data_IF_700349535491
#
_entry.id   IF_700349535491
#
_cell.length_a   1.000
_cell.length_b   1.000
_cell.length_c   1.000
_cell.angle_alpha   90.00
_cell.angle_beta   90.00
_cell.angle_gamma   90.00
#
_symmetry.space_group_name_H-M   'P 1'
#
loop_
_entity.id
_entity.type
_entity.pdbx_description
1 polymer ?
#
# COMPACT_ATOMS: atom_id res chain seq x y z
N UNK A 1 -2.66 12.56 -2.82
CA UNK A 1 -3.37 11.49 -3.27
C UNK A 1 -3.40 11.03 -4.72
N UNK A 2 -3.81 9.69 -4.14
CA UNK A 2 -3.59 8.73 -5.57
C UNK A 2 -2.02 7.98 -5.32
N UNK A 3 -1.41 7.92 -4.12
CA UNK A 3 0.05 7.47 -4.03
C UNK A 3 -0.28 5.94 -3.31
N UNK A 4 0.61 4.89 -3.65
CA UNK A 4 0.68 4.08 -2.64
C UNK A 4 1.87 4.32 -1.88
N UNK A 5 2.18 4.24 -0.27
CA UNK A 5 3.07 4.85 0.67
C UNK A 5 3.09 3.27 1.02
N UNK A 6 4.20 2.90 1.26
CA UNK A 6 4.40 1.06 1.76
C UNK A 6 5.47 1.74 3.41
N UNK A 7 5.02 0.92 4.21
CA UNK A 7 5.45 1.10 5.68
C UNK A 7 6.33 -0.01 5.98
N UNK A 8 7.24 0.05 5.53
CA UNK A 8 8.55 -0.97 6.10
C UNK A 8 9.57 -1.21 7.00
N UNK A 9 9.85 -2.50 7.62
CA UNK A 9 10.91 -2.26 8.70
C UNK A 9 10.93 -3.38 9.46
N UNK A 10 11.25 -4.04 10.09
CA UNK A 10 11.77 -5.32 11.04
C UNK A 10 10.31 -5.08 12.02
N UNK A 11 10.30 -6.05 12.85
CA UNK A 11 9.06 -6.64 13.45
C UNK A 11 9.40 -6.19 14.86
N UNK A 12 8.06 -5.02 15.22
CA UNK A 12 8.46 -4.32 16.62
C UNK A 12 8.62 -2.68 16.11
N UNK A 13 9.00 -1.96 14.79
CA UNK A 13 8.95 -0.73 14.36
C UNK A 13 8.17 -0.23 14.35
N UNK A 14 6.90 -0.26 14.60
CA UNK A 14 5.83 0.57 14.93
C UNK A 14 4.85 0.75 13.64
N UNK A 15 4.84 -0.09 12.91
CA UNK A 15 4.61 0.06 11.24
C UNK A 15 2.83 -0.01 11.76
N UNK A 16 2.05 -1.16 12.35
CA UNK A 16 1.24 -1.48 12.43
C UNK A 16 0.82 -0.23 13.62
N UNK A 17 1.24 0.16 13.97
CA UNK A 17 1.02 1.18 15.39
C UNK A 17 0.74 2.67 14.73
N UNK A 18 1.30 3.21 13.59
CA UNK A 18 1.39 4.36 13.08
C UNK A 18 0.09 3.94 11.92
N UNK A 19 0.24 2.83 11.08
CA UNK A 19 -1.14 2.73 10.56
C UNK A 19 -2.25 2.69 11.03
N UNK A 20 -2.96 2.38 12.62
CA UNK A 20 -4.03 2.49 13.41
C UNK A 20 -4.52 3.74 13.77
N UNK A 21 -3.23 5.06 13.79
CA UNK A 21 -3.30 6.16 14.47
C UNK A 21 -3.93 7.09 13.03
N UNK A 22 -4.20 6.47 11.90
CA UNK A 22 -4.71 7.33 10.59
C UNK A 22 -6.09 6.83 10.66
N UNK A 23 -6.58 6.15 11.36
CA UNK A 23 -8.18 5.67 11.86
C UNK A 23 -8.55 6.32 13.11
N UNK A 24 -7.34 6.44 13.94
CA UNK A 24 -7.81 6.73 15.15
C UNK A 24 -7.86 5.83 16.16
N UNK A 25 -7.61 3.97 15.53
CA UNK A 25 -7.47 3.24 16.59
C UNK A 25 -6.47 3.26 17.75
N UNK A 26 -5.12 3.52 17.39
CA UNK A 26 -4.57 3.81 18.39
C UNK A 26 -4.80 5.72 18.69
N UNK A 27 -4.53 6.13 19.89
CA UNK A 27 -4.27 7.85 20.13
C UNK A 27 -2.92 8.34 19.70
N UNK A 28 -2.97 9.65 19.49
CA UNK A 28 -2.03 10.25 19.10
C UNK A 28 -1.86 11.40 20.37
N UNK A 29 -0.72 11.20 21.37
CA UNK A 29 -0.47 11.44 22.35
C UNK A 29 0.52 12.98 21.97
N UNK A 30 0.88 13.38 20.56
CA UNK A 30 1.55 14.14 20.48
C UNK A 30 1.48 14.68 18.96
N UNK A 31 1.49 15.81 18.85
CA UNK A 31 1.84 15.74 17.20
C UNK A 31 0.16 15.90 16.74
N UNK A 32 0.14 16.42 15.32
CA UNK A 32 -1.33 16.66 14.41
C UNK A 32 -1.36 15.30 13.56
N UNK A 33 -2.39 14.86 12.82
CA UNK A 33 -2.32 14.25 12.31
C UNK A 33 -3.71 14.26 10.65
N UNK A 34 -3.50 15.27 9.94
CA UNK A 34 -4.33 15.83 9.25
C UNK A 34 -4.96 14.90 7.95
N UNK A 35 -6.27 14.72 8.20
CA UNK A 35 -6.57 13.83 7.07
C UNK A 35 -7.96 14.37 6.13
N UNK A 36 -7.97 14.75 5.17
CA UNK A 36 -8.85 15.69 4.04
C UNK A 36 -9.99 14.34 4.47
N UNK A 37 -11.03 15.55 4.31
CA UNK A 37 -12.75 15.09 4.06
C UNK A 37 -13.48 16.37 3.43
N UNK A 38 -13.62 16.43 1.70
CA UNK A 38 -13.58 16.84 1.09
C UNK A 38 -12.62 17.89 0.99
N UNK A 39 -13.69 19.71 1.46
CA UNK A 39 -12.44 20.14 0.65
C UNK A 39 -11.83 21.23 2.36
N UNK A 40 -11.92 20.23 3.71
CA UNK A 40 -11.32 20.51 4.55
C UNK A 40 -10.43 19.39 5.46
N UNK A 41 -9.69 20.21 5.61
CA UNK A 41 -8.54 18.79 6.80
C UNK A 41 -8.99 18.54 8.67
N UNK A 42 -8.93 17.81 8.58
CA UNK A 42 -9.53 16.91 9.87
C UNK A 42 -8.36 16.53 10.55
N UNK A 43 -8.35 16.85 11.72
CA UNK A 43 -7.24 16.36 12.53
C UNK A 43 -7.56 15.15 13.12
N UNK A 44 -7.06 13.73 13.10
CA UNK A 44 -7.56 13.20 13.93
C UNK A 44 -7.31 12.76 15.38
N UNK A 45 -6.26 13.68 15.61
CA UNK A 45 -5.24 13.75 17.09
C UNK A 45 -7.12 14.41 17.55
N UNK A 46 -7.05 14.93 17.66
CA UNK A 46 -7.95 16.28 18.39
C UNK A 46 -9.62 16.26 18.03
N UNK A 47 -9.95 15.30 16.79
CA UNK A 47 -11.24 15.35 16.50
C UNK A 47 -12.32 14.94 17.27
N UNK A 48 -13.44 15.29 17.67
CA UNK A 48 -14.59 14.79 18.40
C UNK A 48 -14.92 13.23 17.96
N UNK A 49 -16.02 12.59 18.70
CA UNK A 49 -16.05 11.38 18.20
C UNK A 49 -16.77 11.08 17.31
N UNK A 50 -17.70 12.07 16.74
CA UNK A 50 -18.59 12.12 15.74
C UNK A 50 -18.10 11.87 14.34
N UNK A 51 -17.20 13.55 14.03
CA UNK A 51 -16.50 13.66 13.24
C UNK A 51 -15.30 12.37 13.10
N UNK A 52 -14.23 11.48 14.35
CA UNK A 52 -14.06 10.28 14.08
C UNK A 52 -14.50 9.26 13.53
N UNK A 53 -16.07 8.91 13.74
CA UNK A 53 -17.13 7.88 13.42
C UNK A 53 -17.56 8.49 11.90
N UNK A 54 -17.63 9.68 11.94
CA UNK A 54 -17.97 9.70 10.54
C UNK A 54 -16.38 9.53 9.42
N UNK A 55 -15.40 10.01 9.97
CA UNK A 55 -14.02 9.58 8.98
C UNK A 55 -13.62 8.09 8.92
N UNK A 56 -14.14 7.78 9.79
CA UNK A 56 -14.08 5.52 9.61
C UNK A 56 -14.95 4.87 9.20
N UNK A 57 -16.16 5.62 8.95
CA UNK A 57 -17.56 5.22 8.16
C UNK A 57 -17.35 5.36 6.73
N UNK A 58 -16.90 6.84 6.29
CA UNK A 58 -16.61 6.88 4.92
C UNK A 58 -15.42 7.58 4.20
N UNK A 59 -14.25 7.73 5.18
CA UNK A 59 -13.44 7.76 4.20
C UNK A 59 -11.60 7.42 4.54
N UNK A 60 -11.86 6.51 5.39
CA UNK A 60 -11.30 5.21 5.39
C UNK A 60 -11.83 3.56 5.82
N UNK A 61 -10.83 3.24 4.93
CA UNK A 61 -11.04 1.61 5.19
C UNK A 61 -9.72 0.71 5.68
N UNK A 62 -9.88 0.00 6.46
CA UNK A 62 -8.48 -1.11 6.44
C UNK A 62 -9.19 -2.59 6.80
N UNK A 63 -7.71 -2.90 5.85
CA UNK A 63 -7.36 -4.20 6.04
C UNK A 63 -6.31 -4.71 7.07
N UNK A 64 -6.94 -5.68 8.54
CA UNK A 64 -6.51 -6.36 9.45
C UNK A 64 -5.96 -7.47 8.76
N UNK A 65 -4.72 -7.10 9.65
CA UNK A 65 -3.34 -8.58 9.78
C UNK A 65 -4.13 -9.57 10.27
N UNK A 66 -5.12 -9.88 11.10
CA UNK A 66 -5.83 -11.22 11.40
C UNK A 66 -7.49 -10.71 11.36
N UNK A 67 -7.69 -10.66 9.94
CA UNK A 67 -8.51 -10.28 9.03
C UNK A 67 -9.64 -9.66 9.54
N UNK A 68 -9.82 -9.93 11.25
CA UNK A 68 -10.91 -9.20 11.76
C UNK A 68 -12.34 -9.40 10.90
N UNK A 69 -12.35 -10.56 10.69
CA UNK A 69 -14.02 -10.82 10.25
C UNK A 69 -14.79 -10.88 11.72
N UNK A 70 -16.23 -10.95 11.42
CA UNK A 70 -17.46 -11.16 12.39
C UNK A 70 -18.17 -12.58 11.87
N UNK A 71 -16.93 -13.22 13.04
CA UNK A 71 -17.44 -15.07 13.05
C UNK A 71 -19.30 -15.33 13.06
N UNK A 72 -20.02 -14.28 13.33
CA UNK A 72 -21.32 -14.42 13.46
C UNK A 72 -22.34 -13.87 11.90
N UNK A 73 -21.67 -13.55 11.48
CA UNK A 73 -22.04 -12.93 9.93
C UNK A 73 -21.20 -13.76 9.15
N UNK A 74 -22.37 -13.94 7.54
CA UNK A 74 -21.87 -14.95 6.58
C UNK A 74 -20.80 -13.91 6.06
N UNK A 75 -20.10 -14.49 4.51
CA UNK A 75 -19.05 -13.69 4.00
C UNK A 75 -19.49 -12.73 3.34
N UNK A 76 -20.75 -12.99 2.40
CA UNK A 76 -22.05 -12.04 2.19
C UNK A 76 -21.74 -10.85 3.29
N UNK A 77 -22.33 -10.77 4.22
CA UNK A 77 -23.13 -9.92 5.45
C UNK A 77 -21.03 -9.17 5.84
N UNK A 78 -20.16 -9.75 5.66
CA UNK A 78 -19.06 -9.56 6.32
C UNK A 78 -19.00 -8.18 5.41
N UNK A 79 -18.85 -8.31 3.81
CA UNK A 79 -18.38 -7.55 3.10
C UNK A 79 -19.24 -5.75 2.99
N UNK A 80 -20.82 -6.58 2.78
CA UNK A 80 -21.55 -5.71 3.05
C UNK A 80 -21.59 -4.57 4.24
N UNK A 81 -20.85 -4.74 5.68
CA UNK A 81 -20.80 -4.64 7.08
C UNK A 81 -20.11 -2.73 6.79
N UNK A 82 -19.65 -2.68 5.93
CA UNK A 82 -19.54 -1.12 6.36
C UNK A 82 -20.05 -0.48 5.46
N UNK A 83 -20.96 -0.94 4.50
CA UNK A 83 -21.72 -0.25 3.35
C UNK A 83 -23.05 0.17 4.19
N UNK A 84 -23.09 -1.00 5.37
CA UNK A 84 -24.19 -0.85 6.07
C UNK A 84 -24.23 0.15 7.13
N UNK A 85 -22.70 0.35 7.75
CA UNK A 85 -22.49 1.86 8.00
C UNK A 85 -22.58 2.64 7.34
N UNK A 86 -22.52 3.11 6.33
CA UNK A 86 -22.71 4.03 5.58
C UNK A 86 -24.28 4.47 5.30
N UNK A 87 -25.36 3.46 5.63
CA UNK A 87 -26.77 3.60 5.43
C UNK A 87 -27.43 3.22 4.35
N UNK A 88 -26.27 2.89 3.38
CA UNK A 88 -27.11 1.89 2.08
C UNK A 88 -27.67 0.93 2.32
N UNK A 89 -28.97 0.66 1.31
CA UNK A 89 -29.99 -0.21 1.25
C UNK A 89 -29.57 -1.64 1.36
N UNK A 90 -30.14 -2.40 1.67
CA UNK A 90 -29.87 -3.97 2.07
C UNK A 90 -29.82 -4.31 0.28
N UNK A 91 -30.69 -4.23 -0.87
CA UNK A 91 -30.21 -4.61 -1.81
C UNK A 91 -29.15 -4.51 -3.00
N UNK A 92 -28.56 -2.88 -2.59
CA UNK A 92 -27.81 -2.05 -3.07
C UNK A 92 -26.68 -2.64 -2.39
N UNK A 93 -26.36 -2.69 -1.18
CA UNK A 93 -25.43 -2.93 -0.48
C UNK A 93 -24.65 -4.67 -0.89
N UNK A 94 -25.55 -5.80 -1.23
CA UNK A 94 -25.71 -6.77 -1.63
C UNK A 94 -24.94 -7.05 -2.86
N UNK A 95 -25.53 -6.32 -3.66
CA UNK A 95 -24.82 -5.94 -5.43
C UNK A 95 -23.85 -6.01 -5.28
N UNK A 96 -23.04 -4.66 -4.57
CA UNK A 96 -21.71 -3.79 -4.30
C UNK A 96 -20.78 -5.08 -3.68
N UNK A 97 -21.36 -6.36 -3.01
CA UNK A 97 -20.31 -6.87 -1.67
C UNK A 97 -20.14 -7.79 -2.73
N UNK A 98 -21.50 -7.91 -3.74
CA UNK A 98 -21.24 -9.42 -4.29
C UNK A 98 -20.00 -8.89 -5.31
N UNK A 99 -20.05 -7.92 -6.22
CA UNK A 99 -18.65 -7.45 -6.86
C UNK A 99 -17.82 -7.78 -6.52
N UNK A 100 -17.36 -7.51 -5.24
CA UNK A 100 -16.33 -7.31 -4.55
C UNK A 100 -15.75 -8.98 -4.22
N UNK A 101 -16.92 -9.78 -3.64
CA UNK A 101 -16.58 -11.09 -3.86
C UNK A 101 -15.85 -11.71 -4.92
N UNK A 102 -16.33 -11.57 -5.84
CA UNK A 102 -16.73 -12.16 -7.50
C UNK A 102 -15.38 -11.86 -7.68
N UNK A 103 -14.74 -10.50 -7.36
CA UNK A 103 -13.40 -9.72 -7.56
C UNK A 103 -12.30 -10.96 -6.90
N UNK A 104 -12.61 -11.19 -5.93
CA UNK A 104 -11.82 -12.30 -4.94
C UNK A 104 -11.69 -13.01 -5.35
N UNK A 105 -12.84 -14.02 -6.44
CA UNK A 105 -12.94 -15.10 -6.63
C UNK A 105 -13.78 -15.85 -5.11
N UNK A 106 -14.67 -15.47 -4.76
CA UNK A 106 -14.98 -15.77 -3.24
C UNK A 106 -16.75 -15.98 -3.69
N UNK A 107 -17.44 -15.63 -4.77
CA UNK A 107 -18.69 -15.64 -4.83
C UNK A 107 -19.46 -16.50 -4.96
N UNK A 108 -19.06 -17.96 -4.68
CA UNK A 108 -19.55 -19.39 -4.70
C UNK A 108 -19.94 -19.22 -3.10
N UNK A 109 -19.26 -18.66 -1.97
CA UNK A 109 -18.80 -18.81 -0.92
C UNK A 109 -19.56 -17.79 -0.21
N UNK A 110 -20.59 -16.95 -0.42
CA UNK A 110 -20.78 -15.64 0.36
C UNK A 110 -22.31 -15.84 0.67
N UNK A 111 -22.74 -17.12 1.48
CA UNK A 111 -23.48 -18.03 2.76
C UNK A 111 -22.26 -18.51 3.43
N UNK A 112 -21.05 -18.86 3.42
CA UNK A 112 -20.34 -19.16 4.58
C UNK A 112 -20.32 -18.47 5.55
N UNK A 113 -19.62 -19.39 6.35
CA UNK A 113 -19.24 -18.74 7.65
C UNK A 113 -18.12 -18.34 7.65
N UNK A 114 -17.12 -17.34 8.39
CA UNK A 114 -15.65 -17.14 8.37
C UNK A 114 -14.80 -18.65 9.04
N UNK A 115 -15.61 -19.45 10.02
CA UNK A 115 -15.37 -20.54 10.47
C UNK A 115 -15.55 -21.58 9.41
N UNK A 116 -15.55 -21.55 8.50
CA UNK A 116 -15.97 -22.63 6.90
C UNK A 116 -14.68 -22.54 5.97
N UNK A 117 -14.02 -21.20 6.18
CA UNK A 117 -12.62 -20.53 5.33
C UNK A 117 -11.81 -20.98 5.60
N UNK A 118 -10.61 -21.36 4.61
CA UNK A 118 -9.37 -21.23 5.00
C UNK A 118 -8.66 -19.51 5.30
N UNK A 119 -7.50 -20.00 5.95
CA UNK A 119 -6.69 -18.56 6.70
C UNK A 119 -6.60 -17.23 5.38
N UNK A 120 -6.42 -17.82 4.52
CA UNK A 120 -6.43 -17.10 2.78
C UNK A 120 -7.68 -16.81 2.15
N UNK A 121 -8.75 -17.45 2.41
CA UNK A 121 -10.30 -17.21 2.01
C UNK A 121 -10.81 -16.03 2.99
N UNK A 122 -10.06 -16.34 3.86
CA UNK A 122 -10.85 -15.07 5.06
C UNK A 122 -10.14 -13.49 5.28
N UNK A 123 -8.44 -13.87 4.36
CA UNK A 123 -7.98 -12.18 4.34
C UNK A 123 -8.31 -12.01 2.73
N UNK A 124 -9.36 -12.77 1.53
CA UNK A 124 -9.94 -12.30 0.68
C UNK A 124 -10.86 -11.80 1.34
N UNK A 125 -11.67 -12.35 1.93
CA UNK A 125 -12.94 -11.41 2.32
C UNK A 125 -12.66 -10.28 3.25
N UNK A 126 -11.85 -10.14 3.76
CA UNK A 126 -11.33 -9.00 4.32
C UNK A 126 -10.93 -7.81 3.72
N UNK A 127 -10.40 -7.99 2.45
CA UNK A 127 -9.86 -7.54 1.10
C UNK A 127 -11.43 -6.50 0.33
N UNK A 128 -12.50 -7.72 0.43
CA UNK A 128 -13.37 -7.22 -0.43
C UNK A 128 -13.95 -6.84 0.51
N UNK A 129 -14.54 -6.39 1.86
CA UNK A 129 -14.50 -5.74 2.67
C UNK A 129 -14.22 -4.51 2.61
N UNK A 130 -12.94 -4.22 2.29
CA UNK A 130 -12.33 -2.63 2.41
C UNK A 130 -12.57 -2.52 1.45
N UNK A 131 -12.53 -3.05 -0.09
CA UNK A 131 -12.72 -2.43 -1.29
C UNK A 131 -14.32 -1.72 -1.27
N UNK A 132 -14.87 -2.71 -0.49
CA UNK A 132 -16.24 -2.84 -1.17
C UNK A 132 -17.02 -0.64 -0.39
N UNK A 133 -16.07 -0.50 0.73
CA UNK A 133 -16.92 0.73 1.42
C UNK A 133 -16.15 1.92 0.17
N UNK A 134 -15.63 1.67 -0.60
CA UNK A 134 -15.15 2.84 -1.84
C UNK A 134 -14.76 3.95 -1.02
N UNK A 135 -13.81 3.90 -0.11
CA UNK A 135 -13.02 4.99 1.10
C UNK A 135 -12.03 5.68 0.36
N UNK A 136 -11.72 6.86 0.35
CA UNK A 136 -10.39 7.51 -0.26
C UNK A 136 -9.49 7.08 0.30
N UNK A 137 -9.04 6.72 0.88
CA UNK A 137 -7.85 6.11 2.11
C UNK A 137 -8.08 4.60 2.74
N UNK A 138 -7.21 3.64 1.97
CA UNK A 138 -7.34 2.54 1.94
C UNK A 138 -5.62 2.05 3.02
N UNK A 139 -6.51 1.49 4.19
CA UNK A 139 -5.22 0.82 5.24
C UNK A 139 -5.02 -0.33 5.14
N UNK A 140 -3.43 -0.82 5.17
CA UNK A 140 -3.34 -2.38 4.68
C UNK A 140 -2.48 -2.61 5.79
N UNK A 141 -2.45 -3.36 7.08
CA UNK A 141 -1.71 -3.89 7.30
C UNK A 141 -1.08 -5.67 7.25
N UNK A 142 -0.53 -5.88 6.58
CA UNK A 142 0.11 -7.00 5.94
C UNK A 142 -0.99 -7.82 5.48
N UNK A 143 -1.60 -7.44 4.21
CA UNK A 143 -3.17 -8.06 3.49
C UNK A 143 -2.92 -9.18 2.60
N UNK A 144 -1.47 -9.34 2.43
CA UNK A 144 -0.88 -10.59 1.21
C UNK A 144 -0.39 -11.71 2.19
N UNK A 145 -0.32 -11.81 3.55
CA UNK A 145 1.00 -12.55 4.20
C UNK A 145 0.34 -13.78 4.38
N UNK A 146 -0.99 -14.49 4.70
CA UNK A 146 -1.73 -15.43 4.54
C UNK A 146 -1.84 -15.79 3.28
N UNK A 147 -1.37 -15.47 2.19
CA UNK A 147 -1.65 -15.91 0.58
C UNK A 147 -0.87 -16.61 0.03
N UNK A 148 -1.49 -17.65 -0.91
CA UNK A 148 -0.18 -18.22 -1.95
C UNK A 148 0.36 -17.33 -2.91
N UNK A 149 1.53 -17.54 -3.44
CA UNK A 149 1.97 -16.69 -4.22
C UNK A 149 1.29 -16.67 -5.43
N UNK A 150 0.25 -16.82 -5.94
CA UNK A 150 -0.33 -16.73 -7.21
C UNK A 150 -1.56 -15.55 -6.83
N UNK A 151 -2.36 -16.03 -6.50
CA UNK A 151 -3.33 -15.16 -5.92
C UNK A 151 -2.53 -14.12 -5.15
N UNK A 152 -1.60 -14.02 -4.38
CA UNK A 152 -1.01 -12.78 -3.94
C UNK A 152 -0.74 -11.66 -5.16
N UNK A 153 0.39 -12.13 -6.55
CA UNK A 153 0.41 -11.43 -7.20
C UNK A 153 -0.39 -11.36 -7.96
N UNK A 154 -1.27 -11.78 -8.50
CA UNK A 154 -3.07 -11.18 -8.71
C UNK A 154 -3.90 -10.61 -8.06
N UNK A 155 -4.02 -10.48 -6.40
CA UNK A 155 -4.39 -9.50 -5.86
C UNK A 155 -3.53 -8.15 -5.73
N UNK A 156 -2.05 -7.97 -5.91
CA UNK A 156 -1.42 -7.06 -6.34
C UNK A 156 -1.61 -6.44 -7.25
N UNK A 157 -1.50 -7.05 -8.50
CA UNK A 157 -2.09 -6.41 -9.74
C UNK A 157 -3.53 -5.74 -9.65
N UNK A 158 -4.37 -6.18 -9.29
CA UNK A 158 -5.62 -6.10 -9.37
C UNK A 158 -5.89 -4.89 -8.09
N UNK A 159 -4.94 -4.43 -7.01
CA UNK A 159 -4.93 -3.51 -5.98
C UNK A 159 -4.10 -1.97 -6.84
N UNK A 160 -3.09 -2.39 -7.68
CA UNK A 160 -2.46 -1.66 -8.71
C UNK A 160 -3.67 -0.58 -9.79
N UNK A 161 -4.34 -1.58 -10.40
CA UNK A 161 -5.43 -1.24 -11.19
C UNK A 161 -6.54 -0.68 -10.90
N UNK A 162 -6.90 -0.86 -9.48
CA UNK A 162 -7.76 0.27 -8.59
C UNK A 162 -7.22 1.41 -8.33
N UNK A 163 -5.78 1.51 -7.53
CA UNK A 163 -5.27 2.90 -7.49
C UNK A 163 -4.95 3.79 -8.71
N UNK A 164 -4.70 3.32 -9.78
CA UNK A 164 -4.83 3.66 -11.12
C UNK A 164 -5.74 4.27 -11.10
N UNK A 165 -6.92 3.91 -11.49
CA UNK A 165 -8.28 4.21 -12.13
C UNK A 165 -8.93 5.27 -10.74
N UNK A 166 -8.93 4.66 -9.74
CA UNK A 166 -10.13 5.45 -8.74
C UNK A 166 -9.19 6.64 -7.77
N UNK A 167 -7.46 6.69 -8.39
CA UNK A 167 -6.68 7.58 -7.62
C UNK A 167 -6.83 7.74 -5.96
N UNK A 168 -7.25 6.20 -5.31
CA UNK A 168 -6.72 6.01 -4.31
C UNK A 168 -5.36 6.40 -3.74
N UNK A 169 -5.46 6.95 -2.01
CA UNK A 169 -4.65 6.82 -1.21
C UNK A 169 -4.46 5.64 -0.65
N UNK A 170 -3.24 4.68 -0.59
CA UNK A 170 -3.05 3.66 -0.20
C UNK A 170 -1.61 3.92 1.09
N UNK A 171 -2.07 3.36 2.32
CA UNK A 171 -1.26 3.10 3.23
C UNK A 171 -0.58 1.69 3.43
N UNK A 172 0.17 0.95 3.35
CA UNK A 172 0.48 -0.76 2.86
C UNK A 172 1.66 -0.81 4.13
N UNK A 173 1.20 -1.57 4.83
CA UNK A 173 2.16 -2.24 5.49
C UNK A 173 2.61 -3.32 5.19
N UNK A 174 3.89 -3.86 5.08
CA UNK A 174 4.82 -5.05 4.26
C UNK A 174 5.93 -5.16 5.09
N UNK A 175 6.72 -6.29 5.37
CA UNK A 175 7.40 -6.57 5.75
C UNK A 175 8.46 -7.56 4.61
N UNK A 176 8.04 -7.41 3.04
CA UNK A 176 8.61 -7.51 1.77
C UNK A 176 9.06 -6.92 1.11
N UNK A 177 10.23 -6.90 1.13
CA UNK A 177 10.48 -5.42 0.46
C UNK A 177 10.52 -5.39 -1.37
N UNK A 178 10.14 -6.71 -2.24
CA UNK A 178 9.98 -6.58 -3.49
C UNK A 178 8.32 -6.75 -3.59
N UNK A 179 7.68 -7.26 -2.50
CA UNK A 179 6.22 -6.91 -2.38
C UNK A 179 6.29 -4.88 -2.47
N UNK A 180 6.86 -4.38 -1.71
CA UNK A 180 6.93 -2.72 -1.83
C UNK A 180 7.37 -1.98 -2.64
N UNK A 181 8.24 -2.73 -3.64
CA UNK A 181 8.86 -2.38 -4.94
C UNK A 181 8.30 -2.73 -5.71
N UNK A 182 7.23 -3.70 -5.89
CA UNK A 182 6.37 -3.90 -6.53
C UNK A 182 4.85 -2.94 -6.89
N UNK A 183 4.69 -2.92 -5.56
CA UNK A 183 3.53 -2.01 -5.21
C UNK A 183 3.56 -0.35 -5.19
N UNK A 184 4.48 -0.10 -4.66
CA UNK A 184 4.82 1.33 -3.64
C UNK A 184 4.80 2.19 -4.72
N UNK A 185 4.47 3.48 -4.52
CA UNK A 185 4.51 4.69 -5.43
C UNK A 185 5.92 5.41 -4.69
N UNK A 186 5.65 5.12 -3.21
CA UNK A 186 6.69 5.77 -1.80
C UNK A 186 6.87 4.61 -0.58
N UNK A 187 8.34 4.57 -0.72
CA UNK A 187 8.08 4.09 0.40
C UNK A 187 8.81 4.43 2.11
N UNK A 188 8.37 4.08 3.01
CA UNK A 188 9.30 4.26 4.14
C UNK A 188 9.67 3.33 4.95
N UNK A 189 10.75 3.26 5.52
CA UNK A 189 11.38 2.52 6.48
C UNK A 189 11.87 3.20 7.69
N UNK A 190 11.11 2.20 8.53
CA UNK A 190 11.16 2.64 9.90
C UNK A 190 12.02 1.67 10.75
N UNK A 191 12.26 2.17 11.86
CA UNK A 191 13.39 1.44 12.85
C UNK A 191 13.12 2.23 13.92
N UNK A 192 12.63 1.20 14.79
CA UNK A 192 12.46 1.74 16.74
C UNK A 192 11.45 2.86 16.93
N UNK A 193 10.22 3.02 15.85
CA UNK A 193 9.61 4.40 15.82
C UNK A 193 9.72 5.16 15.19
N UNK A 194 10.42 5.33 14.15
CA UNK A 194 10.88 6.66 13.68
C UNK A 194 11.10 6.30 11.99
N UNK A 195 10.83 7.13 11.08
CA UNK A 195 11.01 6.78 9.69
C UNK A 195 12.22 7.17 9.41
N UNK A 196 12.98 6.22 9.17
CA UNK A 196 14.74 6.45 8.76
C UNK A 196 14.65 7.07 7.71
N UNK A 197 13.88 6.70 6.35
CA UNK A 197 14.10 7.07 5.07
C UNK A 197 12.79 6.71 4.15
N UNK A 198 12.23 7.91 3.74
CA UNK A 198 11.43 7.71 2.99
C UNK A 198 11.80 8.43 1.20
N UNK A 199 10.97 7.71 0.26
CA UNK A 199 11.34 7.90 -0.81
C UNK A 199 10.94 7.46 -1.78
N UNK A 200 10.96 7.37 -3.32
CA UNK A 200 10.81 6.63 -4.58
C UNK A 200 11.58 4.94 -4.28
N UNK A 201 10.62 4.12 -4.34
CA UNK A 201 11.82 2.46 -4.48
C UNK A 201 13.21 2.49 -5.16
N UNK A 202 13.12 3.34 -6.04
CA UNK A 202 14.80 3.41 -6.73
C UNK A 202 15.77 4.05 -5.81
N UNK A 203 15.23 5.50 -5.23
CA UNK A 203 15.90 6.53 -4.48
C UNK A 203 16.25 5.78 -3.06
N UNK A 204 15.25 4.53 -2.45
CA UNK A 204 15.51 3.87 -1.38
C UNK A 204 16.34 2.76 -1.67
N UNK A 205 16.60 1.90 -2.89
CA UNK A 205 17.66 0.97 -3.27
C UNK A 205 18.99 1.81 -3.91
N UNK A 206 19.17 2.68 -4.67
CA UNK A 206 20.47 3.17 -5.15
C UNK A 206 20.79 4.30 -3.83
N UNK A 207 20.37 4.76 -3.17
CA UNK A 207 20.91 5.86 -1.90
C UNK A 207 20.02 5.52 -0.41
N UNK A 208 21.09 4.76 -0.09
CA UNK A 208 20.65 4.19 1.20
C UNK A 208 21.27 5.25 1.90
N UNK A 209 20.17 5.60 3.06
CA UNK A 209 20.34 6.98 4.15
C UNK A 209 21.69 6.71 5.10
N UNK A 210 21.66 5.40 5.38
CA UNK A 210 22.19 4.85 6.61
C UNK A 210 23.09 3.11 6.54
N UNK A 211 23.45 2.65 7.30
CA UNK A 211 23.97 1.07 7.50
C UNK A 211 22.51 0.35 7.21
N UNK A 212 21.57 1.00 8.04
CA UNK A 212 20.27 -0.41 8.35
C UNK A 212 19.39 -0.25 6.76
N UNK A 213 19.23 1.22 6.20
CA UNK A 213 18.39 0.81 4.97
C UNK A 213 19.33 -0.15 4.14
N UNK A 214 20.79 0.38 4.21
CA UNK A 214 21.73 -0.65 3.32
C UNK A 214 21.72 -2.27 3.52
N UNK A 215 21.49 -2.47 4.56
CA UNK A 215 21.56 -3.86 5.30
C UNK A 215 19.65 -4.35 4.39
N UNK A 216 18.81 -3.44 4.72
CA UNK A 216 17.38 -3.81 4.37
C UNK A 216 17.26 -4.16 2.84
N UNK A 217 17.93 -3.04 2.11
CA UNK A 217 18.07 -3.59 0.85
C UNK A 217 19.03 -4.14 0.04
N UNK A 218 19.74 -5.16 0.99
CA UNK A 218 21.05 -5.48 0.39
C UNK A 218 20.79 -6.44 -0.27
N UNK A 219 20.12 -7.59 0.19
CA UNK A 219 19.00 -8.34 -0.49
C UNK A 219 17.82 -8.98 -1.43
N UNK A 220 17.95 -7.59 -1.85
CA UNK A 220 16.99 -7.16 -3.02
C UNK A 220 17.77 -7.16 -4.49
N UNK A 221 16.73 -7.64 -5.67
CA UNK A 221 17.39 -7.83 -6.96
C UNK A 221 17.61 -6.24 -7.45
N UNK A 222 18.32 -5.62 -7.81
CA UNK A 222 18.02 -3.83 -7.71
C UNK A 222 17.37 -4.22 -9.68
N UNK A 223 17.69 -4.77 -10.06
CA UNK A 223 16.83 -5.13 -11.38
C UNK A 223 15.22 -5.21 -11.38
N UNK A 224 14.53 -5.47 -10.45
CA UNK A 224 12.90 -5.54 -9.72
C UNK A 224 12.76 -3.85 -10.05
N UNK A 225 13.87 -3.27 -9.90
CA UNK A 225 12.88 -1.32 -9.58
C UNK A 225 13.79 -0.03 -10.89
N UNK A 226 15.12 -0.88 -11.27
CA UNK A 226 15.91 -0.21 -11.63
C UNK A 226 15.16 0.25 -13.34
N UNK A 227 14.26 1.28 -13.72
CA UNK A 227 14.45 1.66 -15.27
C UNK A 227 15.25 2.06 -15.89
N UNK A 228 15.48 1.51 -17.26
CA UNK A 228 16.37 2.14 -17.91
C UNK A 228 16.93 3.81 -17.84
N UNK A 229 15.34 4.33 -17.13
CA UNK A 229 16.30 5.84 -17.34
C UNK A 229 17.19 6.28 -16.08
N UNK A 230 16.69 4.85 -15.25
CA UNK A 230 17.86 4.79 -13.88
C UNK A 230 19.10 4.99 -13.65
N UNK A 231 19.67 4.11 -14.78
CA UNK A 231 20.73 3.79 -15.34
C UNK A 231 21.41 4.29 -16.51
N UNK A 232 20.46 5.42 -16.76
CA UNK A 232 21.03 6.18 -17.56
C UNK A 232 21.88 7.61 -17.34
N UNK A 233 22.92 7.77 -17.96
CA UNK A 233 23.63 9.17 -17.24
C UNK A 233 23.15 10.49 -18.28
N UNK A 234 22.37 11.54 -17.98
CA UNK A 234 22.36 12.68 -18.62
C UNK A 234 23.79 13.16 -19.73
N UNK A 235 23.14 13.33 -20.76
CA UNK A 235 24.16 13.41 -21.77
C UNK A 235 25.24 14.82 -21.61
N UNK A 236 24.61 16.00 -20.73
CA UNK A 236 25.30 16.74 -20.34
C UNK A 236 25.68 16.69 -19.17
N UNK A 237 26.21 15.48 -18.41
CA UNK A 237 26.86 15.25 -17.53
C UNK A 237 28.00 14.42 -17.57
N UNK A 238 28.08 13.93 -18.84
CA UNK A 238 29.24 13.04 -19.62
C UNK A 238 30.32 13.94 -19.91
N UNK A 239 31.74 13.54 -19.77
CA UNK A 239 32.75 13.84 -19.93
C UNK A 239 33.00 14.33 -21.83
N UNK A 240 33.23 15.58 -22.08
CA UNK A 240 33.58 15.32 -23.75
C UNK A 240 35.53 15.50 -23.60
N UNK A 241 35.40 14.49 -24.49
CA UNK A 241 36.98 14.78 -25.05
C UNK A 241 36.66 14.79 -26.18
N UNK A 242 37.34 15.60 -27.39
CA UNK A 242 36.89 16.39 -28.90
C UNK A 242 35.85 15.67 -28.58
N UNK A 243 35.45 15.29 -29.99
CA UNK A 243 33.85 15.15 -30.54
C UNK A 243 33.20 13.45 -29.93
N UNK A 244 34.01 13.20 -28.95
CA UNK A 244 33.17 12.12 -28.21
C UNK A 244 32.98 12.63 -26.85
N UNK A 245 31.91 11.82 -26.24
CA UNK A 245 31.49 11.31 -25.08
C UNK A 245 32.35 10.04 -24.34
N UNK A 246 32.98 10.47 -23.49
CA UNK A 246 33.29 8.88 -22.66
C UNK A 246 32.06 8.60 -21.69
N UNK A 247 31.91 7.69 -21.96
CA UNK A 247 31.20 6.97 -21.15
C UNK A 247 31.79 6.04 -19.91
N UNK A 248 32.95 5.29 -20.02
CA UNK A 248 33.73 4.63 -18.90
C UNK A 248 35.23 4.71 -19.37
N UNK A 249 36.06 5.59 -18.66
CA UNK A 249 37.11 5.96 -18.51
C UNK A 249 38.06 4.69 -18.35
N UNK A 250 37.52 3.82 -17.55
CA UNK A 250 38.30 2.44 -16.97
C UNK A 250 38.72 1.60 -18.42
N UNK A 251 37.48 1.54 -19.21
CA UNK A 251 37.65 0.49 -20.41
C UNK A 251 37.48 1.60 -21.71
N UNK A 252 37.95 2.86 -21.69
CA UNK A 252 37.90 3.66 -23.04
C UNK A 252 36.51 3.41 -23.98
N UNK A 253 35.42 3.42 -23.21
CA UNK A 253 34.42 2.89 -23.81
C UNK A 253 34.18 5.05 -24.08
N UNK A 254 33.22 5.46 -25.04
CA UNK A 254 33.30 6.70 -25.92
C UNK A 254 32.26 6.56 -27.31
N UNK A 255 31.16 7.28 -27.25
CA UNK A 255 30.13 7.49 -28.26
C UNK A 255 30.79 8.70 -29.04
N UNK A 256 31.08 8.89 -30.52
CA UNK A 256 30.99 9.85 -31.32
C UNK A 256 29.35 10.44 -31.64
N UNK A 257 29.95 11.79 -31.15
CA UNK A 257 28.68 13.55 -31.68
C UNK A 257 27.90 12.93 -32.77
N UNK A 258 28.47 12.57 -33.50
CA UNK A 258 27.81 12.11 -35.27
C UNK A 258 27.11 11.40 -35.26
N UNK A 259 26.89 10.45 -34.44
CA UNK A 259 25.87 8.88 -34.21
C UNK A 259 24.71 9.53 -33.81
N UNK A 260 23.88 11.04 -34.18
CA UNK A 260 22.48 10.89 -34.00
C UNK A 260 21.29 10.36 -34.89
#
# INVERSE_FOLDING_TARGET
QGEICVLMGLSGSGKSSLLRAVNGLNPISRGELLVRDGDRMVDIASCDAQTLRHMRTHRTSMVFQKFALMPWLTVMDNVAFGLEMQGMGKNERRLKAMEKLEMVGLAEWKDKYPHELSGGMQQRVGLARAFAMDSDILLMDEPFSALDPLIRSQLQDELIELQKNLQKTIIFVSHDLDEALKIGTNIAIMESARIIQHGKPEDIVLNPSNAYVEDFVAHTNPLNVLRGRSLMTEVHKLERFEERLILNRNDNTSISTDDR
#
